data_IF_203236751671
#
_entry.id   IF_203236751671
#
_cell.length_a   1.000
_cell.length_b   1.000
_cell.length_c   1.000
_cell.angle_alpha   90.00
_cell.angle_beta   90.00
_cell.angle_gamma   90.00
#
_symmetry.space_group_name_H-M   'P 1'
#
loop_
_entity.id
_entity.type
_entity.pdbx_description
1 polymer ?
#
# COMPACT_ATOMS: atom_id res chain seq x y z
N UNK A 1 -0.87 7.11 -10.30
CA UNK A 1 0.26 7.31 -11.52
C UNK A 1 1.35 6.34 -11.92
N UNK A 2 1.98 6.53 -12.59
CA UNK A 2 3.56 5.48 -13.33
C UNK A 2 4.82 6.21 -13.51
N UNK A 3 5.65 5.38 -13.56
CA UNK A 3 7.28 6.21 -13.99
C UNK A 3 7.62 6.03 -15.56
N UNK A 4 6.70 5.38 -15.97
CA UNK A 4 7.18 5.39 -17.56
C UNK A 4 6.12 5.23 -18.55
N UNK A 5 6.34 6.48 -19.79
CA UNK A 5 5.09 6.98 -20.51
C UNK A 5 4.64 5.89 -21.44
N UNK A 6 5.55 4.69 -21.45
CA UNK A 6 5.22 2.95 -22.36
C UNK A 6 3.66 2.59 -21.45
N UNK A 7 3.67 2.71 -20.13
CA UNK A 7 2.84 2.20 -19.01
C UNK A 7 1.31 2.68 -19.66
N UNK A 8 0.98 3.54 -20.03
CA UNK A 8 -0.19 4.71 -20.28
C UNK A 8 -1.17 4.12 -21.32
N UNK A 9 -1.18 3.20 -21.98
CA UNK A 9 -2.35 2.74 -22.91
C UNK A 9 -2.57 2.08 -21.92
N UNK A 10 -1.87 0.80 -21.56
CA UNK A 10 -2.30 -0.21 -20.38
C UNK A 10 -3.47 0.53 -19.05
N UNK A 11 -2.77 1.42 -18.74
CA UNK A 11 -3.76 2.31 -17.61
C UNK A 11 -5.38 2.71 -18.43
N UNK A 12 -5.08 3.14 -19.63
CA UNK A 12 -6.16 3.69 -19.53
C UNK A 12 -7.16 2.59 -21.04
N UNK A 13 -6.44 1.13 -20.75
CA UNK A 13 -7.39 0.12 -21.38
C UNK A 13 -8.34 -0.40 -20.37
N UNK A 14 -7.58 -0.17 -18.76
CA UNK A 14 -8.65 -0.16 -17.88
C UNK A 14 -9.57 0.99 -17.25
N UNK A 15 -9.83 1.93 -17.76
CA UNK A 15 -10.34 2.89 -17.69
C UNK A 15 -9.71 4.06 -16.69
N UNK A 16 -8.71 4.06 -16.54
CA UNK A 16 -7.59 4.97 -15.69
C UNK A 16 -6.85 6.14 -16.45
N UNK A 17 -6.60 7.23 -15.68
CA UNK A 17 -5.66 8.22 -16.52
C UNK A 17 -4.47 7.86 -15.73
N UNK A 18 -3.43 8.06 -16.71
CA UNK A 18 -2.21 7.68 -16.25
C UNK A 18 -1.59 8.91 -16.09
N UNK A 19 -0.96 9.55 -14.71
CA UNK A 19 -0.03 10.49 -14.46
C UNK A 19 1.24 10.20 -15.08
N UNK A 20 2.19 10.50 -15.36
CA UNK A 20 3.34 10.08 -15.58
C UNK A 20 4.40 11.07 -14.99
N UNK A 21 4.98 10.73 -13.47
CA UNK A 21 5.71 11.08 -12.98
C UNK A 21 6.59 10.01 -12.31
N UNK A 22 8.04 10.58 -12.01
CA UNK A 22 9.19 9.75 -10.91
C UNK A 22 9.02 10.21 -9.69
N UNK A 23 7.95 9.33 -9.23
CA UNK A 23 7.73 9.38 -7.91
C UNK A 23 9.02 9.57 -6.80
N UNK A 24 10.30 9.21 -6.92
CA UNK A 24 11.82 9.28 -6.08
C UNK A 24 12.19 10.42 -6.34
N UNK A 25 11.66 11.45 -7.19
CA UNK A 25 12.13 13.14 -7.09
C UNK A 25 11.54 14.36 -7.14
N UNK A 26 9.64 13.74 -7.58
CA UNK A 26 8.71 14.96 -7.08
C UNK A 26 8.99 14.99 -5.56
N UNK A 27 8.55 16.28 -5.56
CA UNK A 27 8.32 17.30 -3.79
C UNK A 27 6.97 16.72 -3.78
N UNK A 28 6.46 17.04 -2.59
CA UNK A 28 5.53 16.93 -1.44
C UNK A 28 4.04 17.47 -2.64
N UNK A 29 4.93 19.10 -2.60
CA UNK A 29 4.25 20.27 -3.62
C UNK A 29 3.24 19.70 -5.10
N UNK A 30 4.37 18.94 -5.64
CA UNK A 30 3.95 18.61 -7.00
C UNK A 30 3.03 16.99 -6.57
N UNK A 31 3.53 16.60 -5.57
CA UNK A 31 2.30 15.37 -5.53
C UNK A 31 1.47 15.73 -4.85
N UNK A 32 1.13 16.59 -4.20
CA UNK A 32 -0.14 17.50 -3.82
C UNK A 32 -0.99 17.98 -5.15
N UNK A 33 -0.48 18.37 -5.88
CA UNK A 33 -1.38 18.95 -7.32
C UNK A 33 -1.72 17.70 -8.34
N UNK A 34 -1.11 16.86 -8.58
CA UNK A 34 -0.97 15.48 -8.47
C UNK A 34 -2.43 14.63 -8.06
N UNK A 35 -2.31 14.83 -6.74
CA UNK A 35 -3.65 14.54 -6.17
C UNK A 35 -4.62 15.13 -6.24
N UNK A 36 -4.34 16.29 -5.97
CA UNK A 36 -5.58 17.35 -6.46
C UNK A 36 -6.80 17.22 -5.59
N UNK A 37 -8.09 17.04 -6.27
CA UNK A 37 -9.50 16.88 -5.49
C UNK A 37 -9.89 15.25 -5.45
N UNK A 38 -9.01 14.42 -4.91
CA UNK A 38 -8.79 13.47 -5.05
C UNK A 38 -9.26 12.47 -3.29
N UNK A 39 -9.87 12.30 -3.11
CA UNK A 39 -10.67 11.87 -1.18
C UNK A 39 -9.78 10.88 -0.96
N UNK A 40 -9.58 9.78 -1.39
CA UNK A 40 -8.70 8.33 -1.25
C UNK A 40 -7.22 8.55 -2.18
N UNK A 41 -6.33 8.30 -1.57
CA UNK A 41 -5.02 8.36 -2.14
C UNK A 41 -4.59 6.61 -1.95
N UNK A 42 -4.14 5.69 -2.57
CA UNK A 42 -3.77 4.32 -2.31
C UNK A 42 -2.40 4.01 -2.80
N UNK A 43 -1.37 3.65 -1.89
CA UNK A 43 -0.20 3.58 -2.13
C UNK A 43 0.09 2.05 -2.36
N UNK A 44 0.78 2.04 -3.71
CA UNK A 44 1.06 0.90 -3.81
C UNK A 44 2.43 0.61 -4.39
N UNK A 45 3.31 1.31 -4.34
CA UNK A 45 4.19 1.48 -5.76
C UNK A 45 5.63 0.69 -3.92
N UNK A 46 6.67 0.73 -5.29
CA UNK A 46 7.52 0.15 -4.16
C UNK A 46 8.87 0.06 -5.07
N UNK A 47 10.31 -0.03 -4.49
CA UNK A 47 11.08 -0.13 -5.46
C UNK A 47 11.75 -1.64 -6.76
N UNK A 48 10.64 -2.39 -6.20
CA UNK A 48 10.46 -3.14 -6.83
C UNK A 48 12.08 -4.12 -6.65
N UNK A 49 12.85 -4.36 -5.65
CA UNK A 49 14.25 -4.88 -5.45
C UNK A 49 15.44 -3.32 -6.14
N UNK A 50 16.47 -4.15 -5.85
CA UNK A 50 17.73 -3.29 -6.56
C UNK A 50 18.36 -2.94 -5.02
N UNK A 51 19.15 -1.69 -5.15
CA UNK A 51 20.24 -1.18 -3.69
C UNK A 51 18.82 -0.51 -2.46
N UNK A 52 19.80 -0.95 -1.63
CA UNK A 52 19.09 -0.35 -0.48
C UNK A 52 19.24 1.18 -0.75
N UNK A 53 19.37 1.71 -1.19
CA UNK A 53 19.43 3.65 -1.10
C UNK A 53 18.17 3.50 -2.11
N UNK A 54 17.77 3.04 -3.73
CA UNK A 54 16.56 3.18 -3.85
C UNK A 54 15.40 2.29 -3.16
N UNK A 55 15.54 1.33 -2.72
CA UNK A 55 14.07 1.06 -1.01
C UNK A 55 14.14 2.29 -0.21
N UNK A 56 15.06 2.84 0.20
CA UNK A 56 15.02 4.19 1.06
C UNK A 56 14.15 5.32 0.00
N UNK A 57 14.79 5.02 -0.82
CA UNK A 57 14.33 6.22 -1.72
C UNK A 57 12.81 6.35 -2.16
N UNK A 58 12.11 5.40 -2.11
CA UNK A 58 10.78 4.50 -2.78
C UNK A 58 10.06 4.47 -1.87
N UNK A 59 10.16 3.42 -1.11
CA UNK A 59 9.66 2.47 0.13
C UNK A 59 9.11 3.20 1.43
N UNK A 60 10.19 3.88 1.69
CA UNK A 60 10.30 5.30 2.73
C UNK A 60 10.24 6.68 2.27
N UNK A 61 10.84 7.10 1.68
CA UNK A 61 10.88 8.20 1.25
C UNK A 61 10.26 9.56 0.42
N UNK A 62 9.73 8.62 -0.45
CA UNK A 62 8.47 8.70 -1.56
C UNK A 62 7.13 8.45 -0.77
N UNK A 63 7.38 7.37 -0.30
CA UNK A 63 5.92 7.16 0.36
C UNK A 63 5.39 8.35 1.87
N UNK A 64 6.41 8.66 2.51
CA UNK A 64 6.00 9.83 3.34
C UNK A 64 6.25 11.32 2.53
N UNK A 65 6.77 11.35 1.53
CA UNK A 65 6.07 12.43 1.34
C UNK A 65 4.72 12.60 0.47
N UNK A 66 3.98 11.38 -0.49
CA UNK A 66 3.03 10.88 -0.40
C UNK A 66 2.39 11.42 0.60
N UNK A 67 2.03 10.71 1.98
CA UNK A 67 1.22 10.69 3.15
C UNK A 67 1.27 12.62 3.11
N UNK A 68 2.15 13.39 3.23
CA UNK A 68 2.45 14.56 3.52
C UNK A 68 1.68 15.25 2.49
N UNK A 69 2.14 14.97 1.29
CA UNK A 69 1.27 15.78 0.18
C UNK A 69 -0.32 14.99 -0.14
N UNK A 70 -0.78 14.06 0.58
CA UNK A 70 -2.35 14.10 0.65
C UNK A 70 -2.90 14.70 1.87
N UNK A 71 -2.03 15.00 3.08
CA UNK A 71 -2.96 15.73 3.94
C UNK A 71 -2.50 17.57 3.09
N UNK A 72 -2.29 18.21 2.92
CA UNK A 72 -1.72 18.92 2.25
C UNK A 72 -2.89 19.37 1.19
N UNK A 73 -3.29 18.20 0.30
CA UNK A 73 -4.11 18.36 -0.88
C UNK A 73 -5.57 18.58 0.06
N UNK A 74 -5.52 17.55 1.25
CA UNK A 74 -6.87 17.99 1.53
C UNK A 74 -7.66 16.79 1.33
N UNK A 75 -6.82 15.37 1.07
CA UNK A 75 -7.35 14.20 0.95
C UNK A 75 -7.75 13.57 2.34
N UNK A 76 -9.12 12.81 2.73
CA UNK A 76 -9.20 12.44 3.61
C UNK A 76 -8.71 11.10 3.91
N UNK A 77 -8.59 10.36 3.15
CA UNK A 77 -7.99 8.81 3.30
C UNK A 77 -6.25 8.16 2.48
N UNK A 78 -5.91 7.63 3.16
CA UNK A 78 -4.22 6.99 2.78
C UNK A 78 -4.78 5.26 2.52
N UNK A 79 -4.56 4.58 1.99
CA UNK A 79 -4.28 3.02 1.85
C UNK A 79 -2.65 2.62 1.62
N UNK A 80 -1.98 2.29 2.64
CA UNK A 80 -0.43 2.20 2.26
C UNK A 80 -1.16 0.34 2.19
N UNK A 81 0.21 -0.06 0.71
CA UNK A 81 0.57 -1.53 0.84
C UNK A 81 1.84 -1.77 1.58
N UNK A 82 1.73 -2.45 2.78
CA UNK A 82 2.98 -2.97 3.42
C UNK A 82 3.00 -4.62 2.94
N UNK A 83 3.64 -5.25 4.26
CA UNK A 83 4.20 -6.41 3.72
C UNK A 83 3.48 -7.09 5.39
N UNK A 84 3.55 -8.35 5.50
CA UNK A 84 2.74 -9.18 6.47
C UNK A 84 4.15 -9.22 7.50
N UNK A 85 4.63 -9.31 9.01
CA UNK A 85 5.20 -8.56 9.96
C UNK A 85 5.59 -7.91 9.84
N UNK A 86 5.13 -6.82 9.63
CA UNK A 86 5.77 -5.50 9.51
C UNK A 86 5.60 -5.33 11.20
N UNK A 87 6.75 -4.55 11.73
CA UNK A 87 6.98 -3.88 12.84
C UNK A 87 7.73 -3.82 13.17
N UNK A 88 7.96 -2.97 14.71
CA UNK A 88 9.38 -2.83 15.04
C UNK A 88 9.68 -3.56 15.75
N UNK A 89 9.78 -4.68 16.10
CA UNK A 89 10.17 -6.14 16.59
C UNK A 89 10.14 -7.43 14.88
N UNK A 90 10.64 -6.50 13.48
CA UNK A 90 10.28 -7.36 12.78
C UNK A 90 11.66 -8.78 12.97
N UNK A 91 12.40 -8.55 13.63
CA UNK A 91 13.35 -9.91 13.40
C UNK A 91 14.47 -9.60 12.58
N UNK A 92 14.41 -9.18 11.17
CA UNK A 92 15.20 -9.41 10.23
C UNK A 92 16.67 -8.62 10.58
N UNK A 93 17.61 -9.68 10.36
CA UNK A 93 18.53 -8.92 10.94
C UNK A 93 19.66 -8.00 10.04
N UNK A 94 20.34 -7.22 10.11
CA UNK A 94 20.66 -5.91 9.39
C UNK A 94 21.35 -6.57 8.39
N UNK A 95 22.61 -7.37 8.47
CA UNK A 95 23.02 -8.29 7.08
C UNK A 95 22.17 -8.89 6.28
N UNK A 96 20.87 -9.07 6.16
CA UNK A 96 19.55 -9.56 5.50
C UNK A 96 19.44 -8.72 4.47
N UNK A 97 19.16 -9.08 3.43
CA UNK A 97 18.81 -8.04 1.68
C UNK A 97 17.50 -7.64 1.45
N UNK A 98 16.45 -8.17 2.05
CA UNK A 98 15.18 -7.47 3.13
C UNK A 98 15.38 -6.92 4.59
N UNK A 99 16.63 -6.15 5.31
CA UNK A 99 16.26 -5.75 6.43
C UNK A 99 16.19 -4.05 5.43
N UNK A 100 16.62 -3.62 4.28
CA UNK A 100 16.59 -2.20 4.17
C UNK A 100 15.04 -2.23 3.91
N UNK A 101 14.11 -2.40 3.02
CA UNK A 101 12.84 -2.85 2.89
C UNK A 101 12.20 -2.93 4.08
N UNK A 102 12.04 -3.71 4.93
CA UNK A 102 11.77 -3.94 6.38
C UNK A 102 11.69 -2.55 7.16
N UNK A 103 12.69 -1.88 7.49
CA UNK A 103 13.21 -0.69 8.08
C UNK A 103 12.02 0.39 7.04
N UNK A 104 12.10 0.13 5.87
CA UNK A 104 11.65 1.36 4.85
C UNK A 104 9.80 1.62 4.92
N UNK A 105 9.37 0.44 4.96
CA UNK A 105 7.85 0.02 5.10
C UNK A 105 7.58 0.54 6.13
N UNK A 106 8.19 -0.03 7.69
CA UNK A 106 8.02 0.27 8.95
C UNK A 106 7.84 1.75 9.02
N UNK A 107 8.89 2.29 8.90
CA UNK A 107 9.23 3.78 8.65
C UNK A 107 7.88 4.43 8.11
N UNK A 108 7.31 3.97 6.85
CA UNK A 108 6.09 4.70 6.41
C UNK A 108 5.21 4.25 6.95
N UNK A 109 4.71 3.14 7.67
CA UNK A 109 3.59 2.57 7.98
C UNK A 109 3.75 3.31 9.51
N UNK A 110 4.57 4.03 10.25
CA UNK A 110 4.61 4.94 11.36
C UNK A 110 3.75 5.95 10.98
N UNK A 111 4.49 6.45 10.32
CA UNK A 111 4.41 7.81 9.67
C UNK A 111 3.51 8.10 9.15
N UNK A 112 2.42 7.05 8.12
CA UNK A 112 1.20 7.16 8.21
C UNK A 112 -0.07 7.12 9.40
N UNK A 113 0.66 6.15 10.39
CA UNK A 113 -0.15 5.86 11.42
C UNK A 113 -0.67 7.23 12.78
N UNK A 114 0.47 8.13 12.36
CA UNK A 114 0.71 9.19 13.01
C UNK A 114 0.41 10.32 12.38
N UNK A 115 0.07 10.48 11.09
CA UNK A 115 -1.25 11.39 10.33
C UNK A 115 -2.21 11.67 10.84
N UNK A 116 -3.04 12.68 10.52
CA UNK A 116 -4.32 12.96 10.38
C UNK A 116 -5.57 12.30 9.33
N UNK A 117 -4.60 11.65 8.74
CA UNK A 117 -5.37 10.75 7.82
C UNK A 117 -6.80 10.14 8.37
N UNK A 118 -7.56 9.26 7.54
CA UNK A 118 -8.17 7.99 7.60
C UNK A 118 -7.41 7.19 7.36
N UNK A 119 -6.28 6.10 7.92
CA UNK A 119 -5.69 5.90 7.51
C UNK A 119 -6.14 4.14 7.38
N UNK A 120 -5.62 3.52 6.15
CA UNK A 120 -5.48 1.93 6.62
C UNK A 120 -4.30 0.90 6.03
N UNK A 121 -3.74 0.23 6.53
CA UNK A 121 -2.41 -0.46 6.47
C UNK A 121 -2.71 -1.87 6.24
N UNK A 122 -2.91 -1.99 4.78
CA UNK A 122 -2.65 -3.37 4.63
C UNK A 122 -1.19 -4.06 4.17
N UNK A 123 -1.12 -5.36 4.81
CA UNK A 123 0.27 -6.21 5.30
C UNK A 123 -0.17 -7.32 4.18
N UNK A 124 0.11 -7.76 3.01
CA UNK A 124 0.13 -9.14 2.55
C UNK A 124 0.98 -9.72 2.49
N UNK A 125 1.07 -10.88 2.69
CA UNK A 125 2.17 -12.14 2.17
C UNK A 125 3.12 -11.70 0.76
N UNK A 126 3.58 -12.79 0.74
CA UNK A 126 4.56 -13.12 -0.75
C UNK A 126 3.21 -12.96 -1.63
N UNK A 127 3.88 -12.26 -2.75
CA UNK A 127 2.97 -11.50 -3.73
C UNK A 127 3.07 -12.53 -4.59
N UNK A 128 2.15 -12.76 -5.13
CA UNK A 128 2.00 -13.96 -6.62
C UNK A 128 1.44 -13.05 -7.63
N UNK A 129 1.91 -13.81 -9.01
CA UNK A 129 0.26 -13.64 -10.19
C UNK A 129 -0.41 -14.62 -10.76
N UNK A 130 -0.72 -15.67 -9.74
CA UNK A 130 -1.80 -16.34 -9.57
C UNK A 130 -3.03 -15.97 -9.45
N UNK A 131 -4.07 -16.72 -10.39
CA UNK A 131 -5.50 -16.56 -10.18
C UNK A 131 -5.36 -16.31 -8.31
N UNK A 132 -6.25 -15.14 -8.01
CA UNK A 132 -6.92 -15.08 -6.63
C UNK A 132 -8.14 -16.25 -6.03
N UNK A 133 -8.06 -16.65 -4.79
CA UNK A 133 -8.86 -17.66 -4.16
C UNK A 133 -10.28 -16.77 -4.09
N UNK A 134 -10.65 -15.39 -3.85
CA UNK A 134 -12.09 -14.91 -4.05
C UNK A 134 -11.88 -14.35 -2.52
N UNK A 135 -10.96 -14.78 -1.55
CA UNK A 135 -11.12 -14.55 -0.31
C UNK A 135 -9.58 -14.48 0.35
N UNK A 136 -9.54 -14.07 2.11
CA UNK A 136 -8.28 -13.92 2.50
C UNK A 136 -8.41 -15.21 3.82
N UNK A 137 -7.19 -15.39 4.14
CA UNK A 137 -7.00 -15.71 5.68
C UNK A 137 -6.08 -14.70 6.53
N UNK A 138 -6.57 -14.44 7.17
CA UNK A 138 -6.25 -13.35 8.58
C UNK A 138 -7.18 -13.68 9.82
N UNK A 139 -6.01 -12.74 10.89
CA UNK A 139 -6.52 -13.16 12.30
C UNK A 139 -5.50 -13.76 13.14
N UNK A 140 -5.66 -13.96 14.24
CA UNK A 140 -4.64 -14.53 15.32
C UNK A 140 -4.73 -15.74 15.04
N UNK A 141 -2.55 -15.95 15.15
CA UNK A 141 -2.14 -17.12 14.89
C UNK A 141 -2.12 -17.48 13.45
N UNK A 142 -2.30 -16.78 12.54
CA UNK A 142 -2.29 -16.95 10.59
C UNK A 142 -0.54 -16.65 10.72
N UNK A 143 0.29 -17.08 10.16
CA UNK A 143 1.14 -17.28 9.73
C UNK A 143 1.56 -16.55 7.94
N UNK A 144 2.59 -16.07 7.84
CA UNK A 144 2.67 -15.49 6.30
C UNK A 144 2.82 -16.52 5.47
N UNK A 145 1.82 -16.56 4.48
CA UNK A 145 1.92 -17.16 3.19
C UNK A 145 2.12 -16.88 2.11
N UNK A 146 1.00 -16.72 1.03
CA UNK A 146 0.97 -16.26 -0.09
C UNK A 146 -0.14 -15.78 -0.56
N UNK A 147 -0.05 -14.56 -1.12
CA UNK A 147 -1.42 -13.95 -1.41
C UNK A 147 -0.92 -13.29 -2.94
N UNK A 148 -2.19 -13.39 -4.22
CA UNK A 148 -2.42 -13.08 -5.47
C UNK A 148 -2.47 -11.77 -5.01
N UNK A 149 -1.94 -10.81 -6.63
CA UNK A 149 -2.15 -9.18 -6.38
C UNK A 149 -3.85 -9.12 -7.06
N UNK A 150 -4.44 -9.84 -7.34
CA UNK A 150 -5.69 -10.01 -7.66
C UNK A 150 -6.55 -9.67 -6.46
N UNK A 151 -6.59 -10.42 -5.44
CA UNK A 151 -6.88 -10.23 -3.74
C UNK A 151 -6.12 -9.69 -3.05
N UNK A 152 -5.09 -9.04 -3.80
CA UNK A 152 -4.59 -7.54 -2.82
C UNK A 152 -5.52 -6.47 -3.47
N UNK A 153 -5.83 -6.43 -4.49
CA UNK A 153 -6.34 -5.71 -5.81
C UNK A 153 -8.06 -5.72 -4.90
N UNK A 154 -8.64 -6.84 -4.59
CA UNK A 154 -10.17 -7.04 -4.39
C UNK A 154 -9.59 -5.96 -3.10
N UNK A 155 -9.25 -6.93 -1.97
CA UNK A 155 -8.88 -5.68 -0.24
C UNK A 155 -8.97 -4.57 -0.56
N UNK A 156 -8.04 -4.07 -1.95
CA UNK A 156 -7.61 -2.45 -1.61
C UNK A 156 -9.27 -1.84 -1.96
N UNK A 157 -10.20 -2.30 -3.33
CA UNK A 157 -11.46 -2.15 -3.42
C UNK A 157 -12.59 -1.76 -2.61
N UNK A 158 -12.52 -3.09 -1.26
CA UNK A 158 -12.81 -3.40 -0.34
C UNK A 158 -12.99 -2.38 0.65
N UNK A 159 -11.75 -1.70 0.97
CA UNK A 159 -11.23 -1.30 1.97
C UNK A 159 -11.64 0.49 1.31
N UNK A 160 -11.45 0.95 0.05
CA UNK A 160 -11.96 1.92 -0.44
C UNK A 160 -13.44 2.39 -0.11
N UNK A 161 -14.16 1.34 -0.42
CA UNK A 161 -15.57 1.25 -0.77
C UNK A 161 -16.14 1.36 0.85
N UNK A 162 -15.66 1.01 2.32
CA UNK A 162 -16.10 1.09 3.43
C UNK A 162 -14.71 1.93 4.02
N UNK A 163 -14.78 3.40 3.91
CA UNK A 163 -13.54 4.04 4.38
C UNK A 163 -13.37 4.44 6.46
N UNK A 164 -15.05 4.47 6.77
CA UNK A 164 -15.26 4.60 7.96
C UNK A 164 -14.97 3.26 8.86
N UNK A 165 -15.43 2.25 8.12
CA UNK A 165 -15.15 0.59 8.92
C UNK A 165 -13.98 0.42 8.95
N UNK A 166 -13.22 1.01 8.26
CA UNK A 166 -11.23 0.88 7.90
C UNK A 166 -10.68 1.66 8.07
N UNK A 167 -10.92 2.87 8.86
CA UNK A 167 -10.28 3.88 9.74
C UNK A 167 -9.61 3.42 10.66
N UNK A 168 -8.08 3.70 10.61
CA UNK A 168 -7.30 2.69 11.57
C UNK A 168 -6.54 1.42 11.61
N UNK A 169 -7.48 0.60 10.78
CA UNK A 169 -7.10 -0.38 10.53
C UNK A 169 -5.70 -0.83 10.31
N UNK A 170 -4.94 -1.91 10.38
CA UNK A 170 -4.04 -2.50 9.94
C UNK A 170 -4.27 -4.12 9.70
N UNK A 171 -4.14 -4.80 8.30
CA UNK A 171 -4.50 -6.00 8.32
C UNK A 171 -3.15 -6.90 7.91
N UNK A 172 -3.09 -7.89 8.49
CA UNK A 172 -1.69 -8.71 7.74
C UNK A 172 -3.09 -9.80 7.17
N UNK A 173 -2.84 -10.62 5.94
CA UNK A 173 -3.91 -11.50 5.20
C UNK A 173 -2.86 -12.27 4.07
N UNK A 174 -3.24 -13.74 3.43
CA UNK A 174 -3.04 -14.83 2.65
C UNK A 174 -4.02 -14.76 1.91
N UNK A 175 -3.80 -15.17 0.87
CA UNK A 175 -5.06 -15.78 -0.21
C UNK A 175 -5.76 -16.88 1.24
N UNK A 176 -6.89 -16.94 0.67
CA UNK A 176 -7.62 -17.90 2.18
C UNK A 176 -9.54 -18.04 1.54
N UNK A 177 -10.08 -18.14 2.55
CA UNK A 177 -11.78 -18.88 2.05
C UNK A 177 -12.59 -17.83 2.63
N UNK A 178 -12.15 -17.05 3.62
CA UNK A 178 -13.11 -15.75 4.41
C UNK A 178 -13.54 -14.51 3.47
N UNK A 179 -14.60 -14.24 3.28
CA UNK A 179 -14.42 -12.97 2.14
C UNK A 179 -14.18 -11.66 3.11
N UNK A 180 -13.93 -11.18 2.24
CA UNK A 180 -13.08 -9.79 2.82
C UNK A 180 -14.27 -8.78 3.09
N UNK A 181 -15.21 -8.91 3.06
CA UNK A 181 -16.27 -8.26 3.13
C UNK A 181 -17.10 -8.07 4.52
N UNK A 182 -16.94 -9.55 5.29
CA UNK A 182 -17.12 -10.06 6.29
C UNK A 182 -16.11 -10.09 7.31
N UNK A 183 -14.52 -10.20 6.74
CA UNK A 183 -13.44 -9.70 7.61
C UNK A 183 -13.46 -8.27 7.54
N UNK A 184 -14.00 -7.14 6.95
CA UNK A 184 -13.94 -6.12 7.01
C UNK A 184 -15.48 -5.28 8.14
N UNK A 185 -15.62 -6.19 7.94
CA UNK A 185 -16.97 -6.10 9.16
C UNK A 185 -17.88 -5.36 8.18
N UNK A 186 -17.94 -4.99 6.74
CA UNK A 186 -19.14 -4.20 5.51
C UNK A 186 -19.76 -5.61 4.99
N UNK A 187 -20.48 -6.13 6.17
CA UNK A 187 -21.87 -6.41 5.27
C UNK A 187 -23.19 -6.06 4.71
N UNK A 188 -23.13 -6.12 3.70
CA UNK A 188 -24.53 -5.03 3.50
C UNK A 188 -25.86 -5.56 3.38
#
# INVERSE_FOLDING_TARGET
VIRKAEQSDDVRAVGAEPVVADIEHVSVEEIAEVIGDHDTVVWSAGAGGGSPERTYSVDRDAAIRTIDAAQKAGAGRLVMVSYFGAGPDHGVPEDNSFFAYAEAKIAADAHLADSALGWTILRPSALTDEDGTGGVETGEGVSASQVSRATVADVIAAVVAAPQATAGLTLEFNDGDQQVAEVLGVTG
#
